data_IF_496602005808
#
_entry.id   IF_496602005808
#
_cell.length_a   1.000
_cell.length_b   1.000
_cell.length_c   1.000
_cell.angle_alpha   90.00
_cell.angle_beta   90.00
_cell.angle_gamma   90.00
#
_symmetry.space_group_name_H-M   'P 1'
#
loop_
_entity.id
_entity.type
_entity.pdbx_description
1 polymer ?
#
# COMPACT_ATOMS: atom_id res chain seq x y z
N UNK A 1 4.71 14.89 -7.41
CA UNK A 1 5.35 13.23 -7.09
C UNK A 1 6.02 13.21 -5.96
N UNK A 2 5.66 12.45 -4.80
CA UNK A 2 6.05 12.37 -3.43
C UNK A 2 7.17 11.34 -3.80
N UNK A 3 8.59 11.84 -2.97
CA UNK A 3 9.64 11.10 -4.16
C UNK A 3 10.35 10.58 -2.27
N UNK A 4 10.27 8.79 -2.42
CA UNK A 4 11.50 8.94 -0.78
C UNK A 4 12.46 9.07 -1.25
N UNK A 5 13.00 9.43 -0.15
CA UNK A 5 14.73 10.21 -0.13
C UNK A 5 15.63 8.47 -0.14
N UNK A 6 14.84 7.63 0.93
CA UNK A 6 15.78 6.80 1.06
C UNK A 6 16.17 5.88 -0.05
N UNK A 7 15.58 5.98 -1.29
CA UNK A 7 16.05 4.93 -2.30
C UNK A 7 17.17 5.19 -3.38
N UNK A 8 17.16 6.17 -3.86
CA UNK A 8 17.97 7.26 -4.83
C UNK A 8 19.70 6.61 -4.00
N UNK A 9 19.85 6.12 -2.95
CA UNK A 9 21.11 6.45 -2.51
C UNK A 9 21.22 4.56 -1.96
N UNK A 10 20.88 3.86 -2.36
CA UNK A 10 20.96 2.85 -2.63
C UNK A 10 21.87 1.51 -3.23
N UNK A 11 22.54 1.13 -2.88
CA UNK A 11 23.57 -0.02 -3.89
C UNK A 11 22.98 -1.42 -4.60
N UNK A 12 21.66 -1.30 -3.74
CA UNK A 12 21.08 -2.66 -4.57
C UNK A 12 19.66 -2.69 -4.53
N UNK A 13 18.98 -2.94 -5.60
CA UNK A 13 17.67 -2.63 -5.86
C UNK A 13 16.46 -3.55 -5.29
N UNK A 14 17.06 -3.73 -4.11
CA UNK A 14 16.22 -4.55 -2.94
C UNK A 14 15.25 -3.40 -2.37
N UNK A 15 14.88 -2.36 -2.96
CA UNK A 15 14.82 -1.08 -2.02
C UNK A 15 14.22 -1.11 -0.60
N UNK A 16 14.09 -0.03 0.26
CA UNK A 16 13.78 -0.12 1.51
C UNK A 16 12.58 -0.72 2.45
N UNK A 17 12.41 -0.77 3.67
CA UNK A 17 11.19 -0.58 4.82
C UNK A 17 10.78 0.36 5.08
N UNK A 18 10.96 1.27 4.22
CA UNK A 18 10.22 2.95 4.35
C UNK A 18 8.93 2.35 3.66
N UNK A 19 7.97 3.04 4.31
CA UNK A 19 7.14 3.26 3.79
C UNK A 19 6.19 5.06 4.24
N UNK A 20 5.24 5.17 3.33
CA UNK A 20 4.60 6.52 3.06
C UNK A 20 3.30 6.33 3.80
N UNK A 21 2.77 7.07 4.66
CA UNK A 21 1.26 7.27 5.23
C UNK A 21 1.26 8.57 4.34
N UNK A 22 0.04 8.39 3.77
CA UNK A 22 -0.86 9.61 3.16
C UNK A 22 -2.67 9.72 3.17
N UNK A 23 -2.61 9.93 4.69
CA UNK A 23 -4.20 10.20 5.31
C UNK A 23 -4.79 10.61 4.43
N UNK A 24 -6.13 10.83 4.64
CA UNK A 24 -7.52 11.53 3.78
C UNK A 24 -7.38 12.00 2.85
N UNK A 25 -6.74 11.02 1.74
CA UNK A 25 -6.62 10.68 0.24
C UNK A 25 -8.11 10.93 -0.55
N UNK A 26 -8.67 11.88 -1.08
CA UNK A 26 -9.50 11.62 -1.64
C UNK A 26 -10.06 10.53 -3.41
N UNK A 27 -10.54 9.39 -2.71
CA UNK A 27 -10.85 8.78 -4.39
C UNK A 27 -12.55 9.39 -4.69
N UNK A 28 -11.85 9.63 -6.28
CA UNK A 28 -12.96 10.34 -6.86
C UNK A 28 -13.62 9.26 -8.08
N UNK A 29 -13.30 7.93 -8.29
CA UNK A 29 -13.73 7.30 -8.90
C UNK A 29 -13.92 5.69 -8.58
N UNK A 30 -14.76 5.13 -9.55
CA UNK A 30 -14.55 3.27 -8.96
C UNK A 30 -13.63 2.57 -10.26
N UNK A 31 -13.59 1.06 -9.42
CA UNK A 31 -12.91 0.87 -10.80
C UNK A 31 -13.01 0.83 -12.22
N UNK A 32 -14.21 0.26 -12.60
CA UNK A 32 -14.95 0.92 -14.37
C UNK A 32 -14.89 2.11 -14.29
N UNK A 33 -13.74 3.19 -13.57
CA UNK A 33 -13.71 4.60 -13.82
C UNK A 33 -14.95 5.64 -13.91
N UNK A 34 -15.98 5.21 -13.59
CA UNK A 34 -17.24 6.02 -13.37
C UNK A 34 -17.03 7.12 -11.76
N UNK A 35 -17.39 8.35 -12.43
CA UNK A 35 -17.19 9.58 -11.35
C UNK A 35 -17.63 8.94 -9.98
N UNK A 36 -17.01 9.67 -8.85
CA UNK A 36 -18.60 9.18 -7.48
C UNK A 36 -18.77 10.80 -7.73
N UNK A 37 -20.01 10.77 -6.85
CA UNK A 37 -20.54 12.07 -6.45
C UNK A 37 -20.49 13.03 -5.63
N UNK A 38 -19.37 12.03 -4.24
CA UNK A 38 -18.40 12.70 -3.47
C UNK A 38 -17.36 11.71 -3.67
N UNK A 39 -16.06 12.28 -3.30
CA UNK A 39 -15.13 11.69 -2.73
C UNK A 39 -15.52 10.69 -1.60
N UNK A 40 -14.33 9.52 -1.42
CA UNK A 40 -13.92 8.53 -0.39
C UNK A 40 -13.04 9.17 0.34
N UNK A 41 -12.80 9.52 1.49
CA UNK A 41 -11.82 9.78 2.37
C UNK A 41 -11.13 8.32 2.65
N UNK A 42 -9.30 8.03 2.47
CA UNK A 42 -9.01 6.75 2.53
C UNK A 42 -7.60 7.41 2.60
N UNK A 43 -7.39 6.44 3.72
CA UNK A 43 -5.72 6.19 4.37
C UNK A 43 -5.01 5.03 3.31
N UNK A 44 -3.97 5.62 2.80
CA UNK A 44 -3.08 4.68 1.98
C UNK A 44 -1.73 4.63 2.63
N UNK A 45 -0.75 3.42 2.62
CA UNK A 45 0.39 3.31 3.36
C UNK A 45 1.15 2.45 2.40
N UNK A 46 1.74 3.32 1.42
CA UNK A 46 2.58 3.21 0.20
C UNK A 46 3.94 2.37 0.61
N UNK A 47 4.36 1.43 0.19
CA UNK A 47 5.68 0.89 1.10
C UNK A 47 6.07 0.01 -1.10
N UNK A 48 7.59 -0.35 -1.04
CA UNK A 48 8.03 -0.47 -2.08
C UNK A 48 8.26 -2.13 -1.85
N UNK A 49 7.64 -2.77 -2.48
CA UNK A 49 7.90 -4.63 -2.92
C UNK A 49 8.88 -5.13 -2.77
N UNK A 50 9.67 -6.19 -2.34
CA UNK A 50 10.89 -6.77 -3.06
C UNK A 50 10.35 -7.19 -4.47
N UNK A 51 11.29 -7.22 -5.25
CA UNK A 51 11.60 -8.12 -6.63
C UNK A 51 11.75 -9.01 -6.91
N UNK A 52 11.52 -9.77 -7.20
CA UNK A 52 12.33 -11.51 -6.86
C UNK A 52 12.94 -11.92 -7.79
N UNK A 53 12.76 -11.32 -8.91
CA UNK A 53 13.74 -11.91 -10.32
C UNK A 53 14.86 -10.98 -10.06
N UNK A 54 15.35 -10.28 -9.38
CA UNK A 54 16.54 -9.08 -8.88
C UNK A 54 17.13 -9.29 -8.17
N UNK A 55 16.51 -10.13 -7.34
CA UNK A 55 17.02 -9.97 -5.41
C UNK A 55 17.37 -11.72 -4.82
N UNK A 56 16.84 -12.75 -6.04
CA UNK A 56 16.21 -14.14 -5.75
C UNK A 56 15.01 -14.31 -4.52
N UNK A 57 14.25 -15.35 -4.67
CA UNK A 57 12.71 -15.97 -4.33
C UNK A 57 13.16 -15.57 -2.37
N UNK A 58 13.85 -16.33 -2.17
CA UNK A 58 14.69 -16.80 -0.58
C UNK A 58 14.47 -15.10 -0.08
N UNK A 59 15.47 -14.50 -0.90
CA UNK A 59 15.48 -12.91 -0.12
C UNK A 59 14.16 -11.96 -0.09
N UNK A 60 13.47 -11.89 -1.42
CA UNK A 60 12.55 -11.24 -1.59
C UNK A 60 11.06 -11.79 -0.37
N UNK A 61 11.06 -13.14 -0.18
CA UNK A 61 10.31 -13.51 1.24
C UNK A 61 10.79 -13.21 2.46
N UNK A 62 12.13 -13.04 2.62
CA UNK A 62 12.42 -12.65 3.94
C UNK A 62 12.02 -11.09 4.37
N UNK A 63 12.69 -10.29 2.83
CA UNK A 63 12.43 -8.87 2.93
C UNK A 63 10.89 -8.21 2.78
N UNK A 64 10.05 -9.32 2.20
CA UNK A 64 8.42 -9.12 2.21
C UNK A 64 7.40 -9.28 3.45
N UNK A 65 8.49 -10.47 4.05
CA UNK A 65 8.19 -10.46 5.46
C UNK A 65 7.94 -9.07 6.55
N UNK A 66 9.25 -8.69 6.54
CA UNK A 66 9.71 -7.64 7.36
C UNK A 66 8.53 -6.27 6.72
N UNK A 67 8.51 -6.64 5.34
CA UNK A 67 7.91 -4.83 5.34
C UNK A 67 6.00 -5.11 5.63
N UNK A 68 5.73 -6.53 5.76
CA UNK A 68 4.29 -6.74 5.93
C UNK A 68 4.35 -6.17 7.42
N UNK A 69 5.04 -6.40 7.95
CA UNK A 69 5.17 -6.42 9.80
C UNK A 69 4.70 -4.42 9.76
N UNK A 70 5.86 -3.86 8.90
CA UNK A 70 6.06 -2.50 9.00
C UNK A 70 4.33 -1.94 8.98
N UNK A 71 4.22 -2.25 8.23
CA UNK A 71 2.72 -1.98 7.41
C UNK A 71 1.59 -1.75 8.35
N UNK A 72 1.52 -3.10 8.88
CA UNK A 72 0.37 -3.67 9.71
C UNK A 72 1.12 -2.71 10.86
N UNK A 73 2.38 -2.43 11.34
CA UNK A 73 2.32 -1.52 12.20
C UNK A 73 2.07 -0.09 12.55
N UNK A 74 2.26 0.50 11.41
CA UNK A 74 2.07 1.92 10.63
C UNK A 74 0.41 2.16 10.75
N UNK A 75 -0.49 0.70 10.35
CA UNK A 75 -1.80 1.15 10.01
C UNK A 75 -2.74 0.82 11.77
N UNK A 76 -1.75 0.11 13.02
CA UNK A 76 -2.62 0.07 14.06
C UNK A 76 -2.19 1.27 14.57
N UNK A 77 -1.11 1.96 14.07
CA UNK A 77 -1.43 3.33 15.39
C UNK A 77 -1.90 4.47 14.13
N UNK A 78 -2.95 4.20 13.85
CA UNK A 78 -4.55 5.29 13.13
C UNK A 78 -5.29 4.41 13.74
N UNK A 79 -6.05 5.14 14.48
CA UNK A 79 -7.18 5.05 15.35
C UNK A 79 -8.20 4.31 14.48
N UNK A 80 -8.79 4.41 13.57
CA UNK A 80 -10.03 3.97 12.50
C UNK A 80 -8.99 3.62 11.10
N UNK A 81 -9.56 2.28 11.04
CA UNK A 81 -9.22 1.42 9.92
C UNK A 81 -10.31 1.41 8.86
N UNK A 82 -9.86 2.58 7.96
CA UNK A 82 -10.62 2.64 6.63
C UNK A 82 -8.97 2.33 5.89
N UNK A 83 -7.97 1.27 5.67
CA UNK A 83 -7.08 1.14 4.71
C UNK A 83 -7.32 0.79 3.46
N UNK A 84 -7.44 1.51 2.50
CA UNK A 84 -7.66 0.62 0.87
C UNK A 84 -6.42 0.68 0.32
N UNK A 85 -5.75 -0.30 -0.27
CA UNK A 85 -4.29 -0.45 -0.87
C UNK A 85 -3.56 -0.52 -0.63
N UNK A 86 -2.66 -1.46 -0.03
CA UNK A 86 -1.06 -1.59 -0.63
C UNK A 86 -0.87 -2.21 -1.85
N UNK A 87 0.01 -1.39 -2.50
CA UNK A 87 0.34 -1.44 -3.60
C UNK A 87 1.90 -2.90 -3.43
N UNK A 88 1.70 -3.63 -3.11
CA UNK A 88 2.33 -4.14 -3.31
C UNK A 88 2.43 -5.32 -4.52
N UNK A 89 2.94 -5.44 -5.79
CA UNK A 89 3.00 -6.27 -6.29
C UNK A 89 2.91 -7.66 -6.01
N UNK A 90 1.76 -8.29 -6.28
CA UNK A 90 1.68 -9.46 -5.33
C UNK A 90 1.75 -10.11 -3.76
N UNK A 91 0.50 -9.13 -3.52
CA UNK A 91 -0.12 -9.89 -2.69
C UNK A 91 -1.14 -8.85 -1.84
N UNK A 92 -2.02 -9.49 -2.33
CA UNK A 92 -3.96 -8.71 -2.03
C UNK A 92 -3.88 -9.36 -0.06
N UNK A 93 -3.31 -8.65 0.44
CA UNK A 93 -3.45 -8.63 1.82
C UNK A 93 -5.06 -7.79 1.89
N UNK A 94 -6.40 -8.26 1.79
CA UNK A 94 -7.45 -8.06 2.17
C UNK A 94 -7.79 -8.18 3.99
N UNK A 95 -7.88 -7.23 4.92
CA UNK A 95 -7.87 -7.16 6.09
C UNK A 95 -9.55 -6.91 6.22
N UNK A 96 -10.38 -8.17 5.73
CA UNK A 96 -11.85 -7.52 6.07
C UNK A 96 -12.33 -7.61 7.66
N UNK A 97 -12.70 -6.29 7.85
CA UNK A 97 -13.36 -6.29 9.40
C UNK A 97 -14.89 -6.05 9.11
N UNK A 98 -15.28 -6.52 8.44
CA UNK A 98 -17.01 -6.63 8.90
C UNK A 98 -17.83 -5.39 8.70
N UNK A 99 -17.15 -4.29 8.27
CA UNK A 99 -18.21 -3.22 8.01
C UNK A 99 -19.24 -3.08 6.88
N UNK A 100 -20.54 -2.40 6.69
CA UNK A 100 -21.01 -2.63 5.48
C UNK A 100 -20.51 -2.06 4.25
N UNK A 101 -19.53 -1.79 4.03
CA UNK A 101 -18.66 -1.22 3.11
C UNK A 101 -17.82 -2.38 2.19
N UNK A 102 -17.88 -3.55 2.41
CA UNK A 102 -16.96 -4.43 1.97
C UNK A 102 -17.66 -4.46 0.76
N UNK A 103 -17.26 -4.18 -0.24
CA UNK A 103 -17.12 -4.85 -1.48
C UNK A 103 -17.08 -3.33 -2.74
N UNK A 104 -16.49 -2.74 -2.54
CA UNK A 104 -15.71 -1.55 -3.78
C UNK A 104 -14.09 -2.03 -3.92
N UNK A 105 -14.12 -2.11 -4.85
CA UNK A 105 -12.37 -2.15 -5.41
C UNK A 105 -12.30 -0.94 -5.45
N UNK A 106 -11.36 0.29 -5.12
CA UNK A 106 -11.10 1.44 -5.85
C UNK A 106 -9.78 1.25 -6.27
N UNK A 107 -9.50 1.75 -7.66
CA UNK A 107 -8.37 2.02 -7.90
C UNK A 107 -7.58 3.01 -8.54
N UNK A 108 -6.51 3.47 -7.46
CA UNK A 108 -5.61 4.79 -7.60
C UNK A 108 -4.98 4.69 -8.66
N UNK A 109 -5.21 5.67 -9.46
CA UNK A 109 -4.21 6.24 -10.91
C UNK A 109 -2.83 6.89 -10.28
N UNK A 110 -2.30 6.12 -10.88
CA UNK A 110 -0.72 6.65 -11.00
C UNK A 110 0.01 6.79 -12.18
#
# INVERSE_FOLDING_TARGET
MLRCRSHPKRRRPDSSDWAILAPDVPVFRTDDGTTLEKPWLLSFITCASPVASHIGLDRSSTLLHTRIHRVLAIARSLLEIHVITCHIVTCRIILDQGGPHAKHHAFVSG
#
